data_IF_588566533571
#
_entry.id   IF_588566533571
#
_cell.length_a   1.000
_cell.length_b   1.000
_cell.length_c   1.000
_cell.angle_alpha   90.00
_cell.angle_beta   90.00
_cell.angle_gamma   90.00
#
_symmetry.space_group_name_H-M   'P 1'
#
loop_
_entity.id
_entity.type
_entity.pdbx_description
1 polymer ?
#
# COMPACT_ATOMS: atom_id res chain seq x y z
N UNK A 1 -75.25 41.81 5.26
CA UNK A 1 -73.93 41.89 5.37
C UNK A 1 -73.22 40.57 5.79
N UNK A 2 -72.90 39.71 4.50
CA UNK A 2 -71.63 38.55 4.61
C UNK A 2 -70.66 38.62 3.97
N UNK A 3 -69.50 38.76 5.25
CA UNK A 3 -68.21 38.66 4.44
C UNK A 3 -67.38 37.06 4.40
N UNK A 4 -67.27 36.89 3.31
CA UNK A 4 -66.65 35.26 2.87
C UNK A 4 -64.97 35.72 2.58
N UNK A 5 -64.26 34.83 3.83
CA UNK A 5 -63.25 35.01 3.80
C UNK A 5 -62.49 33.98 3.15
N UNK A 6 -61.41 34.09 2.24
CA UNK A 6 -60.93 33.14 1.27
C UNK A 6 -59.55 33.11 1.91
N UNK A 7 -59.20 31.66 2.53
CA UNK A 7 -57.84 31.33 3.16
C UNK A 7 -57.23 30.40 2.10
N UNK A 8 -56.13 31.26 1.48
CA UNK A 8 -55.23 30.66 0.28
C UNK A 8 -54.34 30.02 1.20
N UNK A 9 -54.31 28.43 1.18
CA UNK A 9 -53.50 27.38 1.67
C UNK A 9 -51.87 27.20 0.65
N UNK A 10 -51.17 27.76 0.92
CA UNK A 10 -49.46 27.75 0.44
C UNK A 10 -49.47 26.08 1.17
N UNK A 11 -49.03 25.40 -0.21
CA UNK A 11 -48.31 24.21 0.19
C UNK A 11 -46.36 24.28 0.27
N UNK A 12 -46.18 24.19 1.48
CA UNK A 12 -44.73 24.05 1.59
C UNK A 12 -44.06 22.63 1.45
N UNK A 13 -43.36 22.31 0.14
CA UNK A 13 -42.68 21.31 0.08
C UNK A 13 -41.53 20.82 0.43
N UNK A 14 -41.51 20.40 1.86
CA UNK A 14 -40.17 19.94 2.12
C UNK A 14 -39.13 19.19 1.67
N UNK A 15 -38.15 19.36 0.71
CA UNK A 15 -37.68 17.79 0.06
C UNK A 15 -36.74 17.34 1.31
N UNK A 16 -36.55 16.37 1.82
CA UNK A 16 -35.95 15.64 2.31
C UNK A 16 -34.92 15.07 1.69
N UNK A 17 -33.54 15.88 1.78
CA UNK A 17 -32.57 15.10 1.44
C UNK A 17 -32.01 13.87 1.87
N UNK A 18 -32.19 13.05 1.55
CA UNK A 18 -31.95 11.82 2.41
C UNK A 18 -30.69 11.18 2.26
N UNK A 19 -29.77 11.19 3.47
CA UNK A 19 -28.46 10.96 3.05
C UNK A 19 -28.41 9.83 3.22
N UNK A 20 -27.79 9.16 2.45
CA UNK A 20 -28.20 7.74 2.61
C UNK A 20 -26.38 7.11 3.07
N UNK A 21 -26.30 6.98 4.18
CA UNK A 21 -25.22 6.07 5.16
C UNK A 21 -24.75 5.25 4.45
N UNK A 22 -24.28 4.84 3.52
CA UNK A 22 -23.88 3.89 3.36
C UNK A 22 -23.00 3.24 4.25
N UNK A 23 -22.96 2.13 4.83
CA UNK A 23 -21.78 1.27 5.96
C UNK A 23 -20.86 0.78 5.14
N UNK A 24 -19.66 0.65 5.66
CA UNK A 24 -18.97 0.05 5.05
C UNK A 24 -19.10 -1.66 4.97
N UNK A 25 -18.61 -2.11 4.11
CA UNK A 25 -18.86 -4.10 3.87
C UNK A 25 -18.12 -4.26 4.45
N UNK A 26 -18.39 -5.44 5.45
CA UNK A 26 -17.75 -6.62 6.57
C UNK A 26 -17.44 -7.88 5.39
N UNK A 27 -16.23 -7.95 5.17
CA UNK A 27 -15.83 -8.98 4.21
C UNK A 27 -15.65 -10.21 5.61
N UNK A 28 -15.97 -11.38 5.48
CA UNK A 28 -15.69 -12.34 6.84
C UNK A 28 -14.28 -12.89 6.61
N UNK A 29 -14.35 -14.11 7.41
CA UNK A 29 -12.57 -15.03 7.89
C UNK A 29 -12.74 -15.25 7.10
N UNK A 30 -13.28 -15.93 6.46
CA UNK A 30 -13.11 -17.15 4.67
C UNK A 30 -12.83 -15.90 3.28
N UNK A 31 -11.99 -16.31 3.00
CA UNK A 31 -11.27 -15.77 1.58
C UNK A 31 -12.66 -15.21 0.31
N UNK A 32 -12.97 -13.99 0.07
CA UNK A 32 -13.66 -13.73 -0.98
C UNK A 32 -13.09 -14.27 -2.23
N UNK A 33 -13.66 -14.36 -3.40
CA UNK A 33 -13.68 -14.32 -4.88
C UNK A 33 -12.47 -13.18 -5.12
N UNK A 34 -11.54 -12.96 -5.69
CA UNK A 34 -10.61 -12.58 -6.89
C UNK A 34 -11.03 -11.87 -8.06
N UNK A 35 -11.13 -11.02 -8.32
CA UNK A 35 -11.93 -10.48 -9.62
C UNK A 35 -10.73 -9.35 -10.01
N UNK A 36 -9.95 -9.62 -11.25
CA UNK A 36 -9.01 -8.81 -11.81
C UNK A 36 -9.00 -7.57 -11.71
N UNK A 37 -8.77 -6.24 -11.19
CA UNK A 37 -9.28 -4.55 -11.29
C UNK A 37 -8.88 -4.56 -12.89
N UNK A 38 -9.14 -3.34 -13.63
CA UNK A 38 -8.95 -2.29 -14.54
C UNK A 38 -7.53 -1.60 -14.50
N UNK A 39 -7.70 -0.94 -13.08
CA UNK A 39 -6.14 -0.61 -12.96
C UNK A 39 -5.15 -1.03 -13.61
N UNK A 40 -4.10 -0.60 -14.24
CA UNK A 40 -3.04 -0.71 -14.99
C UNK A 40 -1.87 -0.65 -14.45
N UNK A 41 -1.42 0.45 -12.99
CA UNK A 41 -0.62 0.60 -12.59
C UNK A 41 -1.05 0.39 -11.04
N UNK A 42 0.45 -0.34 -10.16
CA UNK A 42 0.51 -0.56 -8.50
C UNK A 42 1.18 0.73 -7.70
N UNK A 43 0.89 1.30 -6.92
CA UNK A 43 1.67 2.25 -5.90
C UNK A 43 1.63 1.41 -4.69
N UNK A 44 2.91 0.93 -4.26
CA UNK A 44 2.75 0.27 -3.20
C UNK A 44 3.73 1.20 -2.20
N UNK A 45 3.33 1.64 -0.94
CA UNK A 45 4.03 2.59 -0.46
C UNK A 45 3.84 1.73 0.80
N UNK A 46 4.97 1.55 1.13
CA UNK A 46 5.56 0.84 2.96
C UNK A 46 6.11 1.67 3.31
N UNK A 47 5.74 1.62 4.55
CA UNK A 47 5.88 2.48 6.33
C UNK A 47 6.40 1.68 7.20
N UNK A 48 6.73 2.00 8.23
CA UNK A 48 7.35 0.97 9.51
C UNK A 48 6.37 1.25 10.84
N UNK A 49 6.78 0.09 11.71
CA UNK A 49 6.61 0.08 12.76
C UNK A 49 4.96 1.09 13.79
N UNK A 50 4.12 0.21 13.13
CA UNK A 50 3.42 0.38 14.12
C UNK A 50 2.30 0.24 14.38
N UNK A 51 1.12 -0.35 14.90
CA UNK A 51 0.09 -0.86 15.26
C UNK A 51 -1.08 -0.59 14.49
N UNK A 52 -1.70 -1.56 13.76
CA UNK A 52 -2.93 -1.62 12.77
C UNK A 52 -3.70 -0.36 13.17
N UNK A 53 -4.19 -0.45 14.63
CA UNK A 53 -5.07 0.47 15.02
C UNK A 53 -5.03 1.13 15.52
N UNK A 54 -3.56 2.22 15.83
CA UNK A 54 -2.93 3.29 15.52
C UNK A 54 -3.03 4.19 14.25
N UNK A 55 -2.56 3.24 13.22
CA UNK A 55 -3.10 3.98 11.53
C UNK A 55 -3.99 4.00 11.51
N UNK A 56 -4.89 3.32 11.43
CA UNK A 56 -5.86 3.35 11.33
C UNK A 56 -7.26 4.96 11.87
N UNK A 57 -6.27 5.29 13.57
CA UNK A 57 -7.17 6.16 14.10
C UNK A 57 -6.27 7.72 13.38
N UNK A 58 -5.28 7.52 12.37
CA UNK A 58 -4.67 8.96 12.26
C UNK A 58 -5.57 9.19 10.67
N UNK A 59 -5.45 10.70 10.52
CA UNK A 59 -6.56 11.71 9.45
C UNK A 59 -6.53 10.40 7.99
N UNK A 60 -5.03 10.66 7.80
CA UNK A 60 -5.46 10.40 6.07
C UNK A 60 -5.00 9.07 5.87
N UNK A 61 -4.62 8.09 6.44
CA UNK A 61 -4.63 6.53 6.62
C UNK A 61 -6.13 6.00 7.15
N UNK A 62 -6.75 6.81 8.23
CA UNK A 62 -8.04 6.59 8.71
C UNK A 62 -9.51 6.82 6.98
N UNK A 63 -8.96 7.98 6.31
CA UNK A 63 -9.60 8.46 5.34
C UNK A 63 -9.44 7.23 4.38
N UNK A 64 -8.66 6.75 4.23
CA UNK A 64 -7.79 5.62 2.93
C UNK A 64 -8.64 4.49 3.52
N UNK A 65 -8.96 4.15 5.06
CA UNK A 65 -9.14 3.04 5.31
C UNK A 65 -10.53 2.73 5.60
N UNK A 66 -11.46 4.33 5.52
CA UNK A 66 -12.87 4.17 5.24
C UNK A 66 -13.82 4.66 3.81
N UNK A 67 -12.57 4.76 3.13
CA UNK A 67 -12.79 4.87 1.34
C UNK A 67 -12.03 3.86 0.57
N UNK A 68 -11.59 2.83 1.16
CA UNK A 68 -11.25 1.71 0.04
C UNK A 68 -11.36 0.31 1.07
N UNK A 69 -10.56 -0.61 0.95
CA UNK A 69 -10.63 -2.35 1.37
C UNK A 69 -9.41 -2.20 2.70
N UNK A 70 -9.60 -1.80 3.69
CA UNK A 70 -8.83 -1.82 4.88
C UNK A 70 -8.90 -3.53 4.89
N UNK A 71 -7.68 -4.25 5.08
CA UNK A 71 -7.61 -5.44 6.35
C UNK A 71 -7.23 -5.80 7.11
N UNK A 72 -8.12 -6.02 7.85
CA UNK A 72 -7.97 -5.17 9.22
C UNK A 72 -7.48 -6.88 10.76
N UNK A 73 -7.18 -8.13 9.30
CA UNK A 73 -6.18 -9.37 9.97
C UNK A 73 -4.89 -9.71 8.76
N UNK A 74 -4.81 -8.70 8.33
CA UNK A 74 -3.10 -8.58 7.74
C UNK A 74 -1.72 -8.71 8.39
N UNK A 75 -1.11 -9.44 8.65
CA UNK A 75 0.27 -9.91 9.15
C UNK A 75 1.89 -9.19 8.84
N UNK A 76 2.17 -9.11 8.97
CA UNK A 76 3.61 -9.10 8.58
C UNK A 76 4.31 -10.33 8.66
N UNK A 77 5.94 -10.78 8.24
CA UNK A 77 5.78 -12.19 8.02
C UNK A 77 7.24 -12.58 9.11
N UNK A 78 8.10 -11.26 9.35
CA UNK A 78 9.16 -11.22 9.81
C UNK A 78 9.48 -9.94 10.96
N UNK A 79 9.85 -10.10 11.95
CA UNK A 79 10.54 -9.03 13.22
C UNK A 79 11.18 -8.13 12.74
N UNK A 80 12.37 -8.08 11.42
CA UNK A 80 13.02 -7.29 10.78
C UNK A 80 12.60 -6.76 9.92
N UNK A 81 12.75 -5.72 9.26
CA UNK A 81 11.99 -5.03 8.24
C UNK A 81 12.58 -5.61 6.77
N UNK A 82 13.63 -5.80 6.71
CA UNK A 82 14.63 -6.18 5.46
C UNK A 82 13.91 -7.22 4.60
N UNK A 83 13.82 -8.57 5.59
CA UNK A 83 12.76 -9.53 5.21
C UNK A 83 11.10 -9.78 5.04
N UNK A 84 11.11 -8.70 5.72
CA UNK A 84 9.49 -8.03 5.17
C UNK A 84 9.44 -7.49 3.95
N UNK A 85 10.42 -6.74 3.46
CA UNK A 85 10.63 -6.08 2.13
C UNK A 85 11.34 -6.92 0.87
N UNK A 86 11.94 -7.97 1.26
CA UNK A 86 12.72 -8.87 0.16
C UNK A 86 11.44 -9.93 -0.09
N UNK A 87 10.48 -10.31 1.33
CA UNK A 87 9.01 -10.94 0.63
C UNK A 87 7.96 -10.14 -0.27
N UNK A 88 7.83 -8.90 0.37
CA UNK A 88 7.23 -8.61 -0.70
C UNK A 88 7.34 -8.36 -2.15
N UNK A 89 8.83 -8.42 -2.51
CA UNK A 89 9.20 -8.73 -4.10
C UNK A 89 9.54 -10.01 -4.60
N UNK A 90 9.63 -10.75 -3.75
CA UNK A 90 10.47 -11.99 -4.33
C UNK A 90 9.61 -13.48 -3.35
N UNK A 91 8.39 -13.25 -2.98
CA UNK A 91 7.93 -14.18 -2.62
C UNK A 91 8.45 -15.18 -0.93
N UNK A 92 9.61 -14.90 -0.91
CA UNK A 92 9.98 -15.44 0.31
C UNK A 92 11.36 -14.38 1.03
N UNK A 93 11.49 -14.36 2.16
CA UNK A 93 12.46 -13.81 2.84
C UNK A 93 13.90 -14.40 2.74
N UNK A 94 14.16 -15.41 1.61
CA UNK A 94 15.33 -15.95 1.29
C UNK A 94 16.42 -16.54 2.44
N UNK A 95 15.56 -16.85 3.49
CA UNK A 95 16.30 -16.73 4.22
C UNK A 95 16.95 -15.92 5.57
N UNK A 96 16.87 -14.82 5.05
CA UNK A 96 17.33 -13.37 5.59
C UNK A 96 16.48 -12.94 7.08
N UNK A 97 16.82 -12.86 8.37
CA UNK A 97 16.50 -13.22 9.54
C UNK A 97 17.40 -11.87 9.94
N UNK A 98 17.87 -10.50 9.50
CA UNK A 98 18.21 -9.24 9.89
C UNK A 98 18.23 -8.36 9.16
N UNK A 99 18.79 -7.10 9.28
CA UNK A 99 19.25 -5.87 8.97
C UNK A 99 20.29 -5.74 8.29
N UNK A 100 20.91 -6.76 8.42
CA UNK A 100 22.47 -6.64 7.82
C UNK A 100 22.53 -6.40 6.40
N UNK A 101 23.19 -6.25 5.18
CA UNK A 101 23.15 -6.14 4.08
C UNK A 101 23.40 -7.33 3.10
N UNK A 102 22.43 -7.77 2.11
CA UNK A 102 22.60 -9.08 1.55
C UNK A 102 22.64 -9.01 0.22
N UNK A 103 23.26 -9.74 -0.72
CA UNK A 103 23.11 -10.20 -1.87
C UNK A 103 22.49 -11.54 -2.37
N UNK A 104 21.71 -11.14 -2.83
CA UNK A 104 20.66 -12.62 -3.27
C UNK A 104 20.42 -12.63 -4.84
N UNK A 105 20.86 -13.55 -5.03
CA UNK A 105 20.97 -14.09 -6.43
C UNK A 105 19.54 -15.40 -6.87
N UNK A 106 18.30 -14.45 -7.27
CA UNK A 106 16.96 -15.44 -7.10
C UNK A 106 15.76 -14.10 -7.99
N UNK A 107 15.22 -14.96 -8.29
CA UNK A 107 14.09 -14.07 -9.21
C UNK A 107 12.98 -13.25 -7.98
N UNK A 108 12.76 -11.62 -8.70
CA UNK A 108 12.09 -10.60 -8.45
C UNK A 108 10.89 -10.18 -8.90
N UNK A 109 10.01 -9.72 -8.41
CA UNK A 109 8.57 -9.22 -9.07
C UNK A 109 9.44 -8.31 -10.61
N UNK A 110 9.71 -7.52 -10.25
CA UNK A 110 11.32 -6.03 -11.29
C UNK A 110 11.40 -7.50 -12.43
N UNK A 111 12.02 -8.67 -12.46
CA UNK A 111 12.04 -9.03 -13.46
C UNK A 111 11.00 -10.18 -14.85
N UNK A 112 9.73 -9.24 -13.62
CA UNK A 112 8.48 -9.94 -14.84
C UNK A 112 7.41 -8.65 -15.26
N UNK A 113 7.42 -7.42 -14.54
CA UNK A 113 6.82 -6.86 -14.66
C UNK A 113 7.38 -6.10 -16.11
N UNK A 114 6.50 -5.14 -16.91
CA UNK A 114 6.53 -4.38 -18.31
C UNK A 114 7.32 -3.60 -17.81
N UNK A 115 7.25 -2.78 -16.64
CA UNK A 115 8.10 -1.66 -15.82
C UNK A 115 7.65 -1.42 -14.34
N UNK A 116 9.08 -1.01 -13.98
CA UNK A 116 9.06 -0.83 -12.61
C UNK A 116 9.91 0.35 -11.63
N UNK A 117 9.46 0.81 -11.09
CA UNK A 117 10.60 1.56 -10.17
C UNK A 117 10.25 1.87 -8.62
N UNK A 118 11.56 2.34 -7.89
CA UNK A 118 11.55 2.43 -6.36
C UNK A 118 11.86 3.64 -6.30
N UNK A 119 11.15 4.33 -5.58
CA UNK A 119 10.78 5.85 -5.18
C UNK A 119 11.56 6.12 -3.42
N UNK A 120 12.61 6.15 -3.51
CA UNK A 120 12.56 6.53 -1.79
C UNK A 120 13.29 7.81 -1.68
N UNK A 121 12.73 8.10 -0.36
CA UNK A 121 13.33 9.36 0.06
C UNK A 121 14.61 9.81 0.57
N UNK A 122 15.12 10.47 0.34
CA UNK A 122 16.39 10.57 1.24
C UNK A 122 17.69 10.12 0.17
N UNK A 123 17.26 8.87 -0.80
CA UNK A 123 17.81 8.01 -1.93
C UNK A 123 18.71 9.28 -2.94
N UNK A 124 20.30 9.09 -2.95
CA UNK A 124 20.86 9.96 -4.01
C UNK A 124 20.61 9.16 -5.34
N UNK A 125 19.74 10.08 -5.72
CA UNK A 125 19.29 9.64 -7.36
C UNK A 125 20.61 9.37 -8.59
N UNK A 126 20.58 8.80 -9.11
CA UNK A 126 22.00 8.52 -10.01
C UNK A 126 22.94 7.88 -9.92
N UNK A 127 23.15 7.30 -8.47
CA UNK A 127 24.29 6.49 -7.64
C UNK A 127 24.31 5.32 -8.08
N UNK A 128 23.29 4.93 -7.68
CA UNK A 128 23.15 3.08 -6.87
C UNK A 128 23.92 2.85 -5.79
N UNK A 129 23.62 3.68 -5.41
CA UNK A 129 24.55 3.89 -3.68
C UNK A 129 23.90 2.70 -2.65
N UNK A 130 25.22 1.99 -1.59
CA UNK A 130 24.81 0.64 -1.59
C UNK A 130 25.09 0.64 0.03
N UNK A 131 25.29 2.01 0.72
CA UNK A 131 25.51 2.25 1.40
C UNK A 131 24.16 2.01 2.87
N UNK A 132 24.80 1.79 4.31
CA UNK A 132 23.40 0.96 4.78
C UNK A 132 22.52 2.71 5.43
N UNK A 133 22.88 3.45 5.35
CA UNK A 133 22.36 5.16 5.43
C UNK A 133 23.28 5.88 5.10
N UNK A 134 21.96 6.91 4.68
CA UNK A 134 22.64 8.23 4.15
C UNK A 134 21.84 9.34 4.49
N UNK A 135 21.83 9.63 5.35
CA UNK A 135 21.21 10.45 6.90
C UNK A 135 20.09 9.51 6.74
N UNK A 136 18.40 10.47 7.07
CA UNK A 136 17.25 9.53 7.44
C UNK A 136 17.29 8.48 6.15
N UNK A 137 17.40 8.16 5.23
CA UNK A 137 17.43 6.80 3.98
C UNK A 137 18.21 6.06 4.93
N UNK A 138 17.85 4.83 4.39
CA UNK A 138 17.79 3.38 4.68
C UNK A 138 18.28 2.29 3.85
N UNK A 139 19.15 1.88 3.39
CA UNK A 139 18.71 0.52 2.39
C UNK A 139 18.21 -0.88 2.50
N UNK A 140 18.07 -0.97 3.80
CA UNK A 140 16.83 -1.91 4.36
C UNK A 140 15.75 -2.13 4.00
N UNK A 141 15.29 -1.17 3.78
CA UNK A 141 13.99 -0.55 3.56
C UNK A 141 13.96 -0.76 1.62
N UNK A 142 14.88 -0.97 0.55
CA UNK A 142 14.94 -1.00 -0.63
C UNK A 142 15.37 -1.97 -1.16
N UNK A 143 14.36 -3.14 -1.27
CA UNK A 143 14.61 -4.52 -1.26
C UNK A 143 15.50 -4.48 -2.44
N UNK A 144 15.28 -4.34 -3.78
CA UNK A 144 15.65 -4.46 -5.23
C UNK A 144 17.09 -3.75 -5.16
N UNK A 145 17.61 -3.31 -4.21
CA UNK A 145 19.07 -3.11 -3.93
C UNK A 145 19.80 -4.44 -3.26
N UNK A 146 18.89 -5.68 -3.20
CA UNK A 146 19.45 -6.45 -2.17
C UNK A 146 20.22 -7.86 -3.47
N UNK A 147 19.58 -7.80 -4.44
CA UNK A 147 19.34 -8.73 -5.65
C UNK A 147 20.73 -8.36 -6.75
N UNK A 148 21.00 -9.83 -6.99
CA UNK A 148 22.88 -9.67 -7.63
C UNK A 148 22.02 -8.86 -9.14
N UNK A 149 21.56 -9.35 -9.89
CA UNK A 149 21.05 -8.37 -11.56
C UNK A 149 20.96 -6.83 -11.43
N UNK A 150 20.49 -6.34 -10.03
CA UNK A 150 20.13 -4.89 -9.84
C UNK A 150 21.45 -4.38 -9.41
N UNK A 151 22.03 -5.17 -8.15
CA UNK A 151 23.07 -4.73 -7.26
C UNK A 151 24.84 -4.26 -7.97
N UNK A 152 24.41 -5.58 -8.84
CA UNK A 152 25.98 -5.84 -9.67
C UNK A 152 25.80 -5.05 -10.98
N UNK A 153 24.45 -4.58 -11.30
CA UNK A 153 24.17 -3.53 -12.75
C UNK A 153 23.64 -2.20 -12.43
N UNK A 154 25.11 -1.42 -12.40
CA UNK A 154 24.75 -0.04 -11.67
C UNK A 154 23.89 0.66 -12.61
N UNK A 155 23.79 0.52 -14.16
CA UNK A 155 23.32 1.28 -14.98
C UNK A 155 21.59 0.89 -14.98
N UNK A 156 21.50 -0.22 -14.56
CA UNK A 156 20.02 -1.15 -14.53
C UNK A 156 19.45 -0.38 -13.26
N UNK A 157 20.20 -0.42 -12.73
CA UNK A 157 19.89 -0.07 -11.01
C UNK A 157 19.67 1.47 -10.91
N UNK A 158 20.14 2.54 -11.50
CA UNK A 158 19.74 3.47 -11.40
C UNK A 158 18.39 4.04 -12.73
N UNK A 159 18.11 2.90 -13.23
CA UNK A 159 17.17 3.26 -14.47
C UNK A 159 15.55 3.20 -13.31
N UNK A 160 16.02 2.19 -12.30
CA UNK A 160 14.69 1.76 -11.83
C UNK A 160 14.59 2.09 -9.97
N UNK A 161 16.21 2.62 -9.56
CA UNK A 161 15.95 3.40 -8.79
C UNK A 161 16.65 4.58 -7.96
N UNK A 162 15.43 5.36 -7.82
CA UNK A 162 15.75 7.13 -7.92
C UNK A 162 14.88 7.63 -6.37
N UNK A 163 15.08 8.71 -6.23
CA UNK A 163 14.57 9.80 -5.06
C UNK A 163 13.56 9.76 -5.06
N UNK A 164 12.12 9.97 -4.30
CA UNK A 164 11.25 10.28 -4.39
C UNK A 164 10.61 11.36 -5.01
N UNK A 165 11.64 12.37 -4.96
CA UNK A 165 11.22 13.43 -5.52
C UNK A 165 10.77 13.25 -7.52
N UNK A 166 11.06 11.95 -7.93
CA UNK A 166 10.72 11.66 -9.47
C UNK A 166 9.19 11.52 -9.04
N UNK A 167 8.59 10.85 -7.68
CA UNK A 167 7.55 9.88 -7.47
C UNK A 167 6.52 10.95 -8.32
N UNK A 168 6.47 11.89 -7.22
CA UNK A 168 5.61 13.60 -7.63
C UNK A 168 4.97 13.72 -8.93
N UNK A 169 6.88 13.89 -9.67
CA UNK A 169 6.59 13.99 -11.32
C UNK A 169 5.67 12.90 -12.08
N UNK A 170 6.05 11.71 -12.10
CA UNK A 170 5.65 10.98 -12.84
C UNK A 170 4.06 10.48 -12.17
N UNK A 171 3.89 10.51 -11.35
CA UNK A 171 2.26 10.80 -10.78
C UNK A 171 1.16 11.78 -11.15
N UNK A 172 1.68 13.19 -10.96
CA UNK A 172 0.96 14.17 -11.84
C UNK A 172 0.98 14.08 -13.64
N UNK A 173 2.06 13.34 -13.53
CA UNK A 173 1.99 13.54 -15.52
C UNK A 173 1.42 12.07 -15.91
N UNK A 174 0.82 11.55 -14.94
CA UNK A 174 0.57 10.18 -15.61
C UNK A 174 1.17 9.02 -16.24
N UNK A 175 2.39 9.16 -15.58
CA UNK A 175 3.38 8.47 -16.46
C UNK A 175 4.33 7.37 -15.46
N UNK A 176 3.57 6.77 -14.36
CA UNK A 176 4.13 6.27 -13.49
C UNK A 176 4.01 4.60 -13.93
N UNK A 177 5.48 3.63 -14.07
CA UNK A 177 5.43 2.58 -14.76
C UNK A 177 3.88 1.74 -14.06
N UNK A 178 4.31 0.57 -14.75
CA UNK A 178 3.37 -0.68 -14.15
C UNK A 178 3.32 -0.81 -12.69
N UNK A 179 4.92 -0.67 -11.56
CA UNK A 179 5.05 -1.17 -10.75
C UNK A 179 5.51 0.01 -9.95
N UNK A 180 4.91 0.99 -8.86
CA UNK A 180 5.80 1.82 -8.26
C UNK A 180 5.88 1.33 -6.92
N UNK A 181 7.09 0.97 -6.19
CA UNK A 181 7.41 1.13 -4.66
C UNK A 181 7.69 2.32 -4.68
N UNK A 182 7.01 2.87 -3.17
CA UNK A 182 7.58 4.12 -2.37
C UNK A 182 7.82 3.92 -0.84
N UNK A 183 8.86 4.52 -0.62
CA UNK A 183 9.71 4.40 0.73
C UNK A 183 9.95 5.70 0.99
N UNK A 184 9.03 5.98 2.25
CA UNK A 184 9.53 7.17 3.31
C UNK A 184 10.50 6.56 3.95
N UNK A 185 11.60 8.16 4.56
CA UNK A 185 12.82 7.97 5.24
C UNK A 185 12.52 7.64 6.65
N UNK A 186 13.39 7.56 7.48
CA UNK A 186 13.23 7.22 8.90
C UNK A 186 11.96 8.59 9.74
N UNK A 187 12.19 9.58 8.93
CA UNK A 187 11.16 10.74 9.22
C UNK A 187 9.87 10.51 8.88
N UNK A 188 9.57 9.96 7.90
CA UNK A 188 8.15 9.87 7.49
C UNK A 188 7.54 8.68 7.49
N UNK A 189 8.49 7.07 7.63
CA UNK A 189 7.86 5.72 7.94
C UNK A 189 6.93 5.68 8.94
N UNK A 190 7.51 6.26 10.18
CA UNK A 190 6.94 6.24 11.53
C UNK A 190 7.90 5.27 12.37
N UNK A 191 8.95 4.96 11.89
CA UNK A 191 9.92 4.65 12.49
C UNK A 191 10.69 5.41 13.99
N UNK A 192 11.12 6.27 13.44
CA UNK A 192 11.99 7.21 14.66
C UNK A 192 11.26 8.50 15.03
N UNK A 193 10.07 8.68 13.83
CA UNK A 193 9.17 9.68 13.92
C UNK A 193 8.06 9.22 14.48
N UNK A 194 6.96 10.14 15.30
CA UNK A 194 6.10 9.67 15.53
C UNK A 194 4.89 9.40 14.10
N UNK A 195 3.76 8.54 14.57
CA UNK A 195 2.80 7.73 13.53
C UNK A 195 2.54 9.39 12.08
N UNK A 196 1.59 10.61 13.36
CA UNK A 196 1.50 11.74 12.76
C UNK A 196 2.20 12.03 11.52
N UNK A 197 3.35 12.71 11.68
CA UNK A 197 4.08 12.65 10.66
C UNK A 197 4.57 11.81 9.47
N UNK A 198 4.31 10.94 9.40
CA UNK A 198 4.09 9.64 8.43
C UNK A 198 2.63 9.64 8.19
N UNK A 199 1.75 9.97 8.58
CA UNK A 199 0.50 10.48 8.20
C UNK A 199 0.18 11.74 7.29
N UNK A 200 0.84 12.90 7.92
CA UNK A 200 0.94 14.10 7.28
C UNK A 200 1.68 14.08 6.15
N UNK A 201 2.98 13.42 5.99
CA UNK A 201 3.65 12.97 5.19
C UNK A 201 3.02 12.28 3.45
N UNK A 202 2.05 11.07 3.72
CA UNK A 202 1.24 11.35 3.44
C UNK A 202 0.04 11.85 2.71
N UNK A 203 -0.67 12.73 3.23
CA UNK A 203 -1.38 13.43 3.06
C UNK A 203 -1.04 14.66 2.17
N UNK A 204 0.46 14.87 2.48
CA UNK A 204 1.08 15.58 2.04
C UNK A 204 1.39 15.60 0.31
N UNK A 205 1.41 14.25 -0.04
CA UNK A 205 1.65 13.42 -1.16
C UNK A 205 0.92 12.74 -1.77
N UNK A 206 0.02 12.14 -1.18
CA UNK A 206 -1.33 11.64 -1.89
C UNK A 206 -2.08 12.20 -2.12
N UNK A 207 -3.31 13.59 -1.19
CA UNK A 207 -4.65 13.77 -0.95
C UNK A 207 -4.72 14.76 -2.58
N UNK A 208 -4.19 14.94 -3.07
CA UNK A 208 -4.09 15.65 -4.66
C UNK A 208 -4.24 14.48 -5.53
N UNK A 209 -3.45 13.54 -5.83
CA UNK A 209 -3.75 12.11 -6.17
C UNK A 209 -5.16 11.82 -6.14
N UNK A 210 -5.02 10.68 -5.25
CA UNK A 210 -6.65 10.67 -4.62
C UNK A 210 -7.92 11.52 -4.91
N UNK A 211 -7.75 12.62 -5.22
CA UNK A 211 -9.21 13.53 -5.95
C UNK A 211 -8.88 13.48 -7.41
N UNK A 212 -7.48 12.74 -8.28
CA UNK A 212 -7.63 13.03 -9.67
C UNK A 212 -8.14 12.27 -9.94
N UNK A 213 -9.07 11.89 -10.81
CA UNK A 213 -10.14 10.83 -11.56
C UNK A 213 -9.76 10.01 -12.59
N UNK A 214 -8.21 10.40 -13.12
CA UNK A 214 -7.60 9.49 -14.00
C UNK A 214 -6.33 8.30 -12.95
N UNK A 215 -5.46 9.03 -12.17
CA UNK A 215 -5.23 8.42 -10.75
C UNK A 215 -6.03 7.20 -10.48
N UNK A 216 -6.84 8.00 -9.90
CA UNK A 216 -7.76 6.78 -9.15
C UNK A 216 -8.73 5.00 -10.07
N UNK A 217 -8.47 5.68 -11.31
CA UNK A 217 -9.06 5.19 -12.24
C UNK A 217 -8.17 3.96 -12.36
N UNK A 218 -6.48 4.66 -12.79
CA UNK A 218 -5.33 3.42 -13.41
C UNK A 218 -4.54 2.67 -12.45
N UNK A 219 -4.61 3.54 -11.27
CA UNK A 219 -3.97 3.32 -10.06
C UNK A 219 -3.90 2.70 -9.54
N UNK A 220 -3.72 1.39 -8.81
CA UNK A 220 -4.46 0.72 -6.98
C UNK A 220 -3.83 1.29 -6.49
N UNK A 221 -3.75 2.24 -5.44
CA UNK A 221 -2.76 2.72 -4.23
C UNK A 221 -2.69 1.72 -3.22
N UNK A 222 -2.02 1.41 -2.36
CA UNK A 222 -1.92 0.16 -1.31
C UNK A 222 -0.97 0.62 -0.68
N UNK A 223 -1.49 0.93 0.75
CA UNK A 223 0.13 1.65 1.90
C UNK A 223 -0.48 0.79 2.73
N UNK A 224 0.83 -0.04 3.33
CA UNK A 224 1.05 -1.13 4.47
C UNK A 224 1.97 -0.95 5.04
N UNK A 225 2.15 -1.69 6.25
CA UNK A 225 3.74 -1.24 7.55
C UNK A 225 3.92 -3.05 6.97
N UNK A 226 5.63 -2.57 7.46
CA UNK A 226 6.43 -4.13 7.27
C UNK A 226 6.80 -4.66 8.42
N UNK A 227 6.30 -4.09 9.48
CA UNK A 227 6.01 -4.98 10.92
C UNK A 227 5.55 -3.75 11.68
N UNK A 228 5.00 -4.08 13.18
CA UNK A 228 4.77 -3.61 14.09
C UNK A 228 5.36 -3.53 15.26
N UNK A 229 4.65 -2.54 16.06
CA UNK A 229 5.52 -1.83 17.40
C UNK A 229 5.83 -2.46 18.48
N UNK A 230 5.61 -3.83 17.99
CA UNK A 230 5.73 -5.33 19.31
C UNK A 230 6.97 -5.96 19.35
N UNK A 231 7.29 -6.03 20.30
CA UNK A 231 8.86 -6.96 19.78
C UNK A 231 8.91 -8.29 20.39
N UNK A 232 9.49 -8.79 19.87
CA UNK A 232 9.25 -10.49 19.86
C UNK A 232 9.77 -11.05 21.59
N UNK A 233 9.45 -11.93 21.68
CA UNK A 233 8.43 -12.99 21.10
C UNK A 233 6.94 -12.65 21.47
N UNK A 234 5.47 -12.55 20.56
CA UNK A 234 4.87 -12.00 20.62
C UNK A 234 3.63 -12.97 21.63
N UNK A 235 3.95 -12.39 22.88
CA UNK A 235 3.21 -12.95 23.79
C UNK A 235 1.77 -12.30 23.78
N UNK A 236 0.65 -13.38 23.58
CA UNK A 236 -0.82 -12.89 23.65
C UNK A 236 -1.36 -11.88 22.47
N UNK A 237 -1.86 -12.50 21.26
CA UNK A 237 -2.84 -11.63 20.88
C UNK A 237 -3.08 -10.73 19.35
N UNK A 238 -1.65 -10.51 19.07
CA UNK A 238 -1.30 -9.50 18.13
C UNK A 238 -0.13 -9.69 17.59
N UNK A 239 -0.01 -10.72 16.73
CA UNK A 239 1.11 -11.51 15.79
C UNK A 239 1.16 -10.91 14.74
N UNK A 240 2.38 -9.71 15.00
CA UNK A 240 2.91 -8.39 14.06
C UNK A 240 1.70 -8.27 12.88
N UNK A 241 0.12 -8.09 13.76
CA UNK A 241 -0.57 -7.28 12.83
C UNK A 241 -0.11 -6.00 12.19
N UNK A 242 -0.42 -5.59 10.84
CA UNK A 242 0.05 -4.35 10.66
C UNK A 242 -1.04 -3.68 9.68
N UNK A 243 -1.13 -2.21 9.41
CA UNK A 243 -1.91 -1.73 8.49
C UNK A 243 -1.88 -1.95 7.20
N UNK A 244 -2.91 -2.26 6.67
CA UNK A 244 -2.99 -2.05 4.97
C UNK A 244 -4.10 -1.78 4.42
N UNK A 245 -4.08 -1.03 3.51
CA UNK A 245 -5.63 -0.66 2.92
C UNK A 245 -5.15 -0.92 1.38
N UNK A 246 -6.17 -1.38 0.49
CA UNK A 246 -6.01 -1.49 -0.94
C UNK A 246 -7.14 -0.24 -1.53
N UNK A 247 -6.64 0.89 -2.26
CA UNK A 247 -7.16 1.33 -2.58
C UNK A 247 -7.40 2.15 -4.03
N UNK A 248 -8.95 2.57 -4.27
CA UNK A 248 -8.77 2.96 -5.87
C UNK A 248 -10.20 2.80 -6.97
N UNK A 249 -10.32 2.90 -8.22
CA UNK A 249 -11.98 3.09 -8.51
C UNK A 249 -12.19 1.22 -8.51
N UNK A 250 -11.15 0.59 -8.49
CA UNK A 250 -11.96 -1.11 -8.75
C UNK A 250 -11.85 -1.21 -7.25
N UNK A 251 -11.59 -0.73 -6.55
CA UNK A 251 -11.45 -1.58 -5.07
C UNK A 251 -12.97 -0.85 -4.28
N UNK A 252 -13.79 -2.00 -3.78
CA UNK A 252 -15.06 -1.25 -3.06
C UNK A 252 -14.75 -1.31 -1.34
N UNK A 253 -15.19 -0.13 -1.05
CA UNK A 253 -14.69 0.39 0.25
C UNK A 253 -15.31 -1.22 1.31
N UNK A 254 -14.57 -2.01 2.01
CA UNK A 254 -14.88 -3.02 2.42
C UNK A 254 -13.59 -3.13 4.31
N UNK A 255 -13.68 -3.56 5.03
CA UNK A 255 -13.57 -3.89 6.30
C UNK A 255 -13.43 -5.80 5.82
N UNK A 256 -11.85 -6.06 6.00
CA UNK A 256 -11.78 -7.81 5.35
C UNK A 256 -11.13 -8.05 6.64
N UNK A 257 -11.97 -9.36 7.10
CA UNK A 257 -11.42 -10.03 8.54
C UNK A 257 -10.62 -11.50 8.01
N UNK A 258 -10.62 -11.76 6.88
CA UNK A 258 -9.69 -12.81 6.16
C UNK A 258 -8.25 -12.85 6.94
N UNK A 259 -7.51 -13.42 6.67
CA UNK A 259 -6.23 -13.18 7.38
C UNK A 259 -5.82 -13.20 6.00
N UNK A 260 -4.17 -12.21 5.76
CA UNK A 260 -3.81 -12.04 4.76
C UNK A 260 -2.34 -11.77 5.34
N UNK A 261 -1.18 -11.94 4.45
CA UNK A 261 -0.33 -11.33 4.97
C UNK A 261 0.79 -10.78 3.88
N UNK A 262 2.13 -10.76 3.79
CA UNK A 262 3.00 -10.04 2.64
C UNK A 262 2.87 -10.95 1.38
N UNK A 263 3.20 -12.31 1.85
CA UNK A 263 2.47 -13.44 0.30
C UNK A 263 1.72 -13.23 -0.01
N UNK A 264 0.32 -12.94 0.35
CA UNK A 264 -0.84 -12.74 -0.26
C UNK A 264 -0.63 -11.54 -0.82
N UNK A 265 0.01 -10.19 -0.44
CA UNK A 265 -0.33 -8.97 -1.08
C UNK A 265 0.92 -9.15 -2.27
N UNK A 266 1.57 -10.07 -2.56
CA UNK A 266 2.47 -9.92 -3.41
C UNK A 266 2.01 -11.52 -4.50
N UNK A 267 1.25 -11.64 -4.06
CA UNK A 267 0.40 -12.84 -4.72
C UNK A 267 -1.30 -11.87 -5.67
N UNK A 268 -0.77 -11.27 -4.86
CA UNK A 268 -2.24 -9.88 -5.21
C UNK A 268 -1.63 -9.51 -6.40
N UNK A 269 -0.66 -8.62 -6.47
CA UNK A 269 0.06 -8.07 -7.47
C UNK A 269 0.18 -9.13 -8.71
N UNK A 270 0.71 -10.11 -8.44
CA UNK A 270 1.14 -10.59 -9.28
C UNK A 270 -0.03 -11.43 -10.20
N UNK A 271 -1.15 -11.21 -9.40
CA UNK A 271 -2.39 -11.91 -9.88
C UNK A 271 -2.71 -10.83 -11.27
N UNK A 272 -2.63 -9.21 -10.62
CA UNK A 272 -3.35 -8.00 -11.53
C UNK A 272 -2.44 -8.19 -12.79
N UNK A 273 -1.47 -8.51 -12.05
CA UNK A 273 -0.32 -8.41 -13.87
C UNK A 273 -0.26 -9.51 -14.75
N UNK A 274 -1.10 -10.73 -14.31
CA UNK A 274 -1.20 -12.05 -15.22
C UNK A 274 0.34 -13.11 -14.99
N UNK A 275 1.27 -12.37 -13.71
CA UNK A 275 2.32 -13.60 -13.26
C UNK A 275 1.69 -14.44 -12.40
N UNK A 276 2.47 -15.55 -12.65
CA UNK A 276 2.69 -16.62 -12.08
C UNK A 276 3.84 -16.64 -11.05
N UNK A 277 3.28 -17.22 -9.91
CA UNK A 277 4.06 -17.06 -8.41
C UNK A 277 5.94 -17.24 -8.88
N UNK A 278 6.93 -16.68 -8.09
CA UNK A 278 8.16 -16.50 -8.81
C UNK A 278 8.83 -18.09 -7.46
N UNK A 279 8.24 -18.00 -6.25
CA UNK A 279 8.71 -18.77 -5.33
C UNK A 279 7.69 -20.38 -4.66
N UNK A 280 8.15 -20.53 -3.92
CA UNK A 280 7.12 -21.32 -2.54
C UNK A 280 6.05 -20.87 -2.01
N UNK A 281 6.04 -19.57 -1.34
CA UNK A 281 5.37 -18.91 -0.27
C UNK A 281 4.46 -18.26 -1.47
N UNK A 282 4.70 -17.53 -2.17
CA UNK A 282 3.66 -16.96 -3.00
C UNK A 282 3.17 -17.86 -3.83
N UNK A 283 3.48 -19.04 -4.33
CA UNK A 283 2.43 -20.13 -4.86
C UNK A 283 1.69 -20.72 -3.94
N UNK A 284 2.10 -20.76 -2.45
CA UNK A 284 0.58 -20.93 -1.35
C UNK A 284 -0.24 -19.97 -1.17
N UNK A 285 0.35 -18.78 -1.50
CA UNK A 285 -0.86 -17.86 -1.07
C UNK A 285 -1.71 -17.67 -1.71
N UNK A 286 -2.55 -16.62 -1.44
CA UNK A 286 -4.00 -16.25 -2.27
C UNK A 286 -4.15 -14.94 -2.23
N UNK A 287 -4.42 -14.06 -3.96
CA UNK A 287 -5.16 -13.04 -3.98
C UNK A 287 -6.08 -12.73 -3.27
N UNK A 288 -5.96 -11.45 -2.67
CA UNK A 288 -6.90 -11.27 -1.82
C UNK A 288 -7.97 -10.79 -2.38
N UNK A 289 -9.42 -11.49 -2.33
CA UNK A 289 -10.39 -11.44 -2.32
C UNK A 289 -11.77 -10.88 -2.07
N UNK A 290 -12.58 -10.53 -2.53
CA UNK A 290 -14.14 -9.78 -2.03
C UNK A 290 -14.45 -8.77 -2.31
N UNK A 291 -13.01 -7.87 -2.43
CA UNK A 291 -12.82 -6.05 -2.44
C UNK A 291 -13.09 -5.49 -3.83
N UNK A 292 -13.22 -6.24 -5.07
CA UNK A 292 -13.00 -5.87 -6.39
C UNK A 292 -14.44 -5.42 -6.78
N UNK A 293 -14.46 -4.58 -7.58
CA UNK A 293 -15.93 -4.01 -7.94
C UNK A 293 -15.82 -4.98 -9.20
N UNK A 294 -16.99 -5.72 -9.44
CA UNK A 294 -17.70 -6.02 -11.00
C UNK A 294 -17.90 -5.19 -11.87
N UNK A 295 -17.07 -5.01 -12.62
CA UNK A 295 -17.36 -4.19 -14.48
C UNK A 295 -18.07 -4.89 -14.90
#
# INVERSE_FOLDING_TARGET
>A
MARKLLLSASALLILVASVVVTSMAVVGDEPGSFVKPSATKVVLVVLENTSADKARGEKFLGLLAASGAYLANYHAIAEHSQPNYIALVSGSSAGVDDNSPVRLDRAHLGQRLRSWMTYAEGYPAGTCDLSTAIGPYVRKHVPFLSFADVQDNKEFCRQHITGFDQFGVAARTHSLPSFSLVIPDLNHDAHDKPLRDADAWLERNFSDLIHDAEFRRDVLLIVTFDESDRKWPYLWGNRNRVYTVLWGDDVMPAEVKTRYDHYDLLRTIEAIFDLTPMSTEDAKARPIGGIWRRR
#
